data_IF_654478911350
#
_entry.id   IF_654478911350
#
_cell.length_a   1.000
_cell.length_b   1.000
_cell.length_c   1.000
_cell.angle_alpha   90.00
_cell.angle_beta   90.00
_cell.angle_gamma   90.00
#
_symmetry.space_group_name_H-M   'P 1'
#
loop_
_entity.id
_entity.type
_entity.pdbx_description
1 polymer ?
#
# COMPACT_ATOMS: atom_id res chain seq x y z
N UNK A 1 -4.63 -15.54 2.26
CA UNK A 1 -5.23 -13.78 1.55
C UNK A 1 -4.47 -12.89 2.47
N UNK A 2 -4.81 -13.32 3.77
CA UNK A 2 -4.03 -12.23 4.58
C UNK A 2 -3.16 -12.86 5.36
N UNK A 3 -2.00 -12.52 5.08
CA UNK A 3 -0.66 -12.55 5.53
C UNK A 3 0.33 -11.53 5.88
N UNK A 4 1.68 -11.59 6.19
CA UNK A 4 2.33 -10.65 6.45
C UNK A 4 3.26 -9.91 5.60
N UNK A 5 2.98 -10.59 4.33
CA UNK A 5 3.23 -9.73 2.87
C UNK A 5 2.32 -9.07 2.62
N UNK A 6 1.03 -9.44 2.42
CA UNK A 6 -0.60 -8.60 1.83
C UNK A 6 -0.48 -7.44 3.21
N UNK A 7 0.15 -7.33 4.55
CA UNK A 7 0.11 -6.12 5.10
C UNK A 7 1.28 -5.04 4.68
N UNK A 8 2.62 -5.78 4.36
CA UNK A 8 3.74 -5.31 3.54
C UNK A 8 2.52 -4.30 2.50
N UNK A 9 2.75 -4.98 1.67
CA UNK A 9 1.90 -4.41 0.26
C UNK A 9 1.17 -3.22 0.97
N UNK A 10 0.10 -3.71 1.89
CA UNK A 10 -0.66 -2.38 2.03
C UNK A 10 0.39 -1.03 2.99
N UNK A 11 1.09 -1.14 3.84
CA UNK A 11 1.87 -0.10 3.73
C UNK A 11 2.81 0.82 2.68
N UNK A 12 3.15 -0.42 2.01
CA UNK A 12 3.75 0.43 0.41
C UNK A 12 2.99 1.13 -0.35
N UNK A 13 1.67 0.53 -0.37
CA UNK A 13 0.56 1.39 -0.84
C UNK A 13 -0.02 2.94 -0.44
N UNK A 14 0.29 2.67 1.10
CA UNK A 14 -0.07 3.88 2.30
C UNK A 14 1.08 4.87 1.53
N UNK A 15 2.63 4.74 2.00
CA UNK A 15 3.46 5.39 1.58
C UNK A 15 3.53 5.92 0.21
N UNK A 16 3.57 5.06 -0.76
CA UNK A 16 2.86 5.29 -2.34
C UNK A 16 2.29 6.68 -2.87
N UNK A 17 1.39 6.40 -1.79
CA UNK A 17 0.02 7.58 -2.00
C UNK A 17 -0.06 8.40 -1.24
N UNK A 18 0.85 8.58 -0.39
CA UNK A 18 1.06 9.81 0.54
C UNK A 18 -0.66 9.65 1.53
N UNK A 19 -1.17 8.35 1.93
CA UNK A 19 -2.55 8.15 2.58
C UNK A 19 -2.62 8.92 3.95
N UNK A 20 -3.68 8.86 4.39
CA UNK A 20 -3.59 9.46 6.11
C UNK A 20 -2.74 8.37 7.20
N UNK A 21 -2.22 9.28 7.76
CA UNK A 21 -1.62 9.10 9.03
C UNK A 21 -1.79 7.84 9.86
N UNK A 22 -3.49 8.18 10.40
CA UNK A 22 -4.56 7.14 10.70
C UNK A 22 -4.86 5.39 10.63
N UNK A 23 -4.24 5.54 9.35
CA UNK A 23 -3.78 4.24 8.36
C UNK A 23 -3.21 3.49 9.27
N UNK A 24 -1.78 4.03 9.91
CA UNK A 24 -0.83 3.53 10.59
C UNK A 24 -1.35 2.87 12.07
N UNK A 25 -2.15 3.48 12.55
CA UNK A 25 -2.93 2.83 13.89
C UNK A 25 -3.91 1.48 13.17
N UNK A 26 -4.73 1.86 12.37
CA UNK A 26 -5.52 0.85 11.67
C UNK A 26 -4.90 -0.20 11.11
N UNK A 27 -3.96 -0.11 10.09
CA UNK A 27 -3.21 -1.29 9.77
C UNK A 27 -2.33 -2.06 11.03
N UNK A 28 -1.62 -1.61 12.00
CA UNK A 28 -1.49 -2.35 13.02
C UNK A 28 -2.35 -3.06 13.61
N UNK A 29 -3.53 -2.26 13.74
CA UNK A 29 -4.92 -2.82 14.66
C UNK A 29 -5.32 -4.31 14.36
N UNK A 30 -5.73 -4.20 12.14
CA UNK A 30 -5.85 -5.02 11.59
C UNK A 30 -4.81 -6.12 11.86
N UNK A 31 -3.60 -6.00 11.65
CA UNK A 31 -2.46 -7.10 11.38
C UNK A 31 -2.93 -7.60 12.99
N UNK A 32 -2.60 -7.01 13.97
CA UNK A 32 -3.17 -8.12 15.08
C UNK A 32 -4.15 -8.35 15.69
N UNK A 33 -5.16 -8.06 14.79
CA UNK A 33 -6.50 -9.26 14.58
C UNK A 33 -6.56 -10.50 14.11
N UNK A 34 -5.32 -10.29 12.81
CA UNK A 34 -4.92 -11.83 11.99
C UNK A 34 -3.56 -12.59 13.13
N UNK A 35 -3.59 -11.82 13.75
CA UNK A 35 -2.00 -12.61 14.55
C UNK A 35 -0.58 -12.20 14.08
N UNK A 36 -0.87 -11.05 13.65
CA UNK A 36 0.33 -10.80 12.73
C UNK A 36 0.91 -9.33 13.54
N UNK A 37 2.37 -9.55 13.24
CA UNK A 37 2.80 -8.60 14.01
C UNK A 37 3.39 -7.30 12.93
N UNK A 38 2.83 -5.97 13.56
CA UNK A 38 3.35 -5.10 12.40
C UNK A 38 3.60 -3.89 13.53
N UNK A 39 4.48 -2.80 13.32
CA UNK A 39 5.12 -2.32 14.00
C UNK A 39 5.41 -0.84 13.37
N UNK A 40 5.39 0.12 14.09
CA UNK A 40 5.82 1.69 13.59
C UNK A 40 6.94 1.32 12.83
N UNK A 41 8.36 0.73 13.50
CA UNK A 41 9.32 0.63 12.97
C UNK A 41 9.78 0.27 11.67
N UNK A 42 8.94 -1.11 11.64
CA UNK A 42 8.47 -1.44 9.98
C UNK A 42 8.14 -1.07 8.86
N UNK A 43 6.95 0.15 9.50
CA UNK A 43 6.34 1.06 8.48
C UNK A 43 7.07 2.52 8.67
N UNK A 44 8.17 2.99 9.53
CA UNK A 44 9.38 3.81 9.27
C UNK A 44 10.30 3.20 8.24
N UNK A 45 10.67 1.89 8.48
CA UNK A 45 11.70 1.40 7.80
C UNK A 45 11.55 1.16 6.33
N UNK A 46 9.82 0.89 6.18
CA UNK A 46 9.30 0.99 4.44
C UNK A 46 8.99 2.35 3.82
N UNK A 47 8.88 3.58 4.95
CA UNK A 47 9.44 4.65 4.45
C UNK A 47 10.29 5.42 3.89
N UNK A 48 11.46 4.63 4.08
CA UNK A 48 12.52 4.99 3.43
C UNK A 48 12.97 4.06 2.17
N UNK A 49 12.15 3.08 1.34
CA UNK A 49 12.33 2.37 0.02
C UNK A 49 10.84 2.95 -0.64
N UNK A 50 9.70 3.69 -0.29
CA UNK A 50 8.88 3.51 -1.20
C UNK A 50 9.07 5.08 -1.35
N UNK A 51 8.84 5.00 -2.76
CA UNK A 51 8.57 6.51 -3.27
C UNK A 51 7.14 6.92 -3.10
N UNK A 52 7.07 8.19 -3.13
CA UNK A 52 5.66 8.58 -3.00
C UNK A 52 5.06 9.11 -4.47
N UNK A 53 3.82 8.53 -5.03
CA UNK A 53 3.82 8.07 -6.70
C UNK A 53 2.45 8.63 -6.72
N UNK A 54 1.74 9.54 -5.48
CA UNK A 54 0.59 10.44 -6.11
C UNK A 54 0.22 11.58 -5.05
N UNK A 55 -0.45 12.67 -5.53
CA UNK A 55 -0.99 13.85 -5.11
C UNK A 55 -1.91 13.93 -5.17
N UNK A 56 -2.73 13.25 -4.35
CA UNK A 56 -4.41 13.36 -4.00
C UNK A 56 -4.69 14.23 -3.20
N UNK A 57 -6.08 15.07 -3.26
CA UNK A 57 -6.22 15.53 -2.10
C UNK A 57 -6.64 14.71 -0.75
N UNK A 58 -5.62 15.30 -0.02
CA UNK A 58 -5.45 16.47 0.72
C UNK A 58 -4.15 17.20 0.63
N UNK A 59 -3.20 15.98 -0.12
CA UNK A 59 -1.95 16.30 -0.26
C UNK A 59 -2.04 16.96 -1.79
N UNK A 60 -2.93 17.00 -2.40
CA UNK A 60 -2.72 18.27 -4.10
C UNK A 60 -4.31 18.45 -4.17
N UNK A 61 -4.22 19.22 -5.14
CA UNK A 61 -5.13 19.63 -6.01
C UNK A 61 -6.57 18.53 -6.36
N UNK A 62 -5.86 17.32 -7.14
CA UNK A 62 -6.48 15.85 -8.13
C UNK A 62 -7.71 15.56 -7.14
N UNK A 63 -8.65 15.31 -6.92
CA UNK A 63 -9.51 14.34 -6.07
C UNK A 63 -8.97 13.09 -6.81
N UNK A 64 -9.75 11.95 -6.15
CA UNK A 64 -9.83 10.59 -6.44
C UNK A 64 -10.23 10.10 -7.65
N UNK A 65 -11.26 10.83 -8.05
CA UNK A 65 -11.45 10.43 -9.81
C UNK A 65 -10.38 10.85 -10.83
N UNK A 66 -9.71 11.68 -10.50
CA UNK A 66 -8.73 12.54 -11.27
C UNK A 66 -8.02 11.63 -11.04
N UNK A 67 -7.56 10.91 -10.07
CA UNK A 67 -6.59 9.69 -9.80
C UNK A 67 -6.70 8.89 -10.63
N UNK A 68 -7.84 8.35 -10.22
CA UNK A 68 -8.06 7.12 -11.53
C UNK A 68 -8.30 7.52 -12.85
N UNK A 69 -8.78 8.44 -13.36
CA UNK A 69 -8.45 8.97 -14.46
C UNK A 69 -7.12 8.98 -15.12
N UNK A 70 -6.12 9.16 -14.60
CA UNK A 70 -4.68 9.37 -14.99
C UNK A 70 -3.90 7.55 -15.17
N UNK A 71 -4.78 6.89 -14.27
CA UNK A 71 -4.52 5.43 -14.22
C UNK A 71 -4.49 4.65 -13.11
N UNK A 72 -5.00 5.19 -12.17
CA UNK A 72 -5.42 4.48 -10.70
C UNK A 72 -4.55 3.43 -9.65
N UNK A 73 -5.67 2.59 -9.27
CA UNK A 73 -4.25 1.66 -8.22
C UNK A 73 -3.75 0.67 -9.14
N UNK A 74 -4.68 0.26 -10.76
CA UNK A 74 -4.01 -0.43 -11.67
C UNK A 74 -2.16 0.09 -11.78
N UNK A 75 -2.81 0.91 -12.13
CA UNK A 75 -1.25 1.41 -12.57
C UNK A 75 -0.44 1.52 -11.93
N UNK A 76 -0.65 2.30 -10.66
CA UNK A 76 0.13 2.41 -9.31
C UNK A 76 0.83 0.86 -9.13
N UNK A 77 0.14 -0.22 -8.80
CA UNK A 77 0.19 -1.44 -8.16
C UNK A 77 1.47 -2.15 -9.78
N UNK A 78 0.75 -1.93 -11.08
CA UNK A 78 2.06 -2.46 -11.49
C UNK A 78 3.11 -1.92 -11.62
N UNK A 79 3.73 -0.41 -11.72
CA UNK A 79 4.68 0.22 -11.11
C UNK A 79 5.44 -0.19 -9.70
N UNK A 80 4.83 -0.53 -9.13
CA UNK A 80 5.35 -0.78 -7.59
C UNK A 80 6.05 -2.38 -7.42
N UNK A 81 5.20 -3.42 -8.88
CA UNK A 81 5.70 -4.53 -9.13
C UNK A 81 6.58 -5.21 -9.79
N UNK A 82 6.97 -3.62 -11.21
CA UNK A 82 7.69 -3.69 -11.55
C UNK A 82 9.42 -3.08 -11.18
N UNK A 83 9.51 -2.01 -9.79
CA UNK A 83 10.64 -1.59 -9.39
C UNK A 83 10.61 -2.88 -8.26
N UNK A 84 9.98 -3.84 -7.93
CA UNK A 84 10.54 -5.00 -6.91
C UNK A 84 9.77 -4.25 -5.88
N UNK A 85 8.92 -3.43 -5.41
CA UNK A 85 8.57 -3.50 -4.07
C UNK A 85 7.06 -3.89 -3.50
N UNK A 86 7.00 -4.15 -4.37
CA UNK A 86 5.38 -5.16 -3.70
C UNK A 86 6.06 -6.50 -3.68
N UNK A 87 5.25 -7.47 -3.11
CA UNK A 87 5.24 -9.16 -3.10
C UNK A 87 4.12 -9.48 -3.96
N UNK A 88 4.59 -10.08 -5.35
CA UNK A 88 3.51 -10.29 -6.33
C UNK A 88 2.94 -11.75 -6.14
N UNK A 89 3.46 -12.81 -5.24
CA UNK A 89 3.13 -13.95 -4.45
C UNK A 89 1.89 -13.84 -3.46
N UNK A 90 1.39 -13.61 -3.90
CA UNK A 90 0.56 -13.46 -2.38
C UNK A 90 -0.97 -14.12 -3.45
N UNK A 91 -1.91 -14.68 -2.18
CA UNK A 91 -3.24 -14.57 -2.88
C UNK A 91 -4.10 -13.55 -1.91
N UNK A 92 -5.12 -13.03 -3.39
CA UNK A 92 -5.92 -12.15 -3.87
C UNK A 92 -7.19 -12.89 -3.35
N UNK A 93 -8.59 -12.05 -3.46
CA UNK A 93 -9.89 -12.49 -3.61
C UNK A 93 -10.26 -12.66 -4.95
N UNK A 94 -9.58 -12.67 -5.66
CA UNK A 94 -9.37 -12.95 -7.39
C UNK A 94 -8.24 -14.71 -7.94
N UNK A 95 -7.96 -14.45 -6.80
CA UNK A 95 -7.20 -15.70 -7.39
C UNK A 95 -5.57 -15.64 -7.13
N UNK A 96 -4.11 -16.16 -6.91
CA UNK A 96 -3.22 -16.20 -6.66
C UNK A 96 -3.09 -15.11 -7.42
N UNK A 97 -1.56 -14.17 -7.31
CA UNK A 97 -0.80 -13.57 -7.91
C UNK A 97 -1.12 -11.82 -7.77
N UNK A 98 -0.35 -10.75 -7.16
CA UNK A 98 -1.11 -9.44 -7.33
C UNK A 98 -0.86 -9.21 -8.73
N UNK A 99 -0.43 -9.17 -9.65
CA UNK A 99 -0.73 -9.05 -10.91
C UNK A 99 -1.90 -9.66 -12.07
#
# INVERSE_FOLDING_TARGET
>A
MIDERSFVNGVVGLHATGGSTNHTIHLIAMAAAAGIALTWQDISDLSEAVPLLARVYPNGLADVNHFHAAGGLGFLIRELLDEGVLHEDVQTVWGEGLR
#
